data_IF_409169047868
#
_entry.id   IF_409169047868
#
_cell.length_a   1.000
_cell.length_b   1.000
_cell.length_c   1.000
_cell.angle_alpha   90.00
_cell.angle_beta   90.00
_cell.angle_gamma   90.00
#
_symmetry.space_group_name_H-M   'P 1'
#
loop_
_entity.id
_entity.type
_entity.pdbx_description
1 polymer ?
#
# COMPACT_ATOMS: atom_id res chain seq x y z
N UNK A 1 6.11 -25.40 13.18
CA UNK A 1 4.59 -24.53 14.26
C UNK A 1 4.59 -23.72 13.51
N UNK A 2 3.48 -23.18 13.52
CA UNK A 2 3.50 -21.65 13.22
C UNK A 2 3.56 -21.02 14.96
N UNK A 3 4.50 -19.71 14.86
CA UNK A 3 4.48 -18.84 15.92
C UNK A 3 3.21 -18.82 16.34
N UNK A 4 2.36 -19.30 17.56
CA UNK A 4 1.56 -18.43 18.26
C UNK A 4 2.01 -17.38 19.05
N UNK A 5 1.25 -16.50 17.74
CA UNK A 5 1.36 -14.78 18.39
C UNK A 5 0.54 -14.61 19.85
N UNK A 6 1.28 -14.47 21.21
CA UNK A 6 0.60 -14.42 22.51
C UNK A 6 0.04 -13.17 22.01
N UNK A 7 -1.25 -13.45 22.74
CA UNK A 7 -2.45 -12.27 22.77
C UNK A 7 -1.99 -10.94 23.78
N UNK A 8 -1.63 -10.34 23.39
CA UNK A 8 -1.55 -8.96 24.79
C UNK A 8 -2.34 -9.51 25.76
N UNK A 9 -1.63 -9.16 26.96
CA UNK A 9 -2.47 -8.90 27.99
C UNK A 9 -3.62 -7.97 28.19
N UNK A 10 -4.83 -7.98 28.73
CA UNK A 10 -5.92 -7.24 28.89
C UNK A 10 -5.53 -5.46 29.39
N UNK A 11 -5.07 -4.78 28.80
CA UNK A 11 -5.02 -3.33 28.97
C UNK A 11 -3.77 -2.96 28.39
N UNK A 12 -2.74 -3.80 28.21
CA UNK A 12 -1.97 -3.59 27.18
C UNK A 12 -1.88 -3.59 25.85
N UNK A 13 -0.91 -2.25 25.09
CA UNK A 13 -1.16 -1.86 24.30
C UNK A 13 0.02 -2.84 23.08
N UNK A 14 -1.13 -3.01 21.64
CA UNK A 14 -0.30 -4.00 21.29
C UNK A 14 0.84 -3.43 20.83
N UNK A 15 2.21 -4.59 20.43
CA UNK A 15 3.44 -3.81 19.80
C UNK A 15 3.03 -3.43 18.64
N UNK A 16 3.84 -1.93 18.85
CA UNK A 16 4.53 -1.93 17.13
C UNK A 16 4.71 -3.02 16.03
N UNK A 17 4.53 -2.64 15.35
CA UNK A 17 4.40 -3.76 13.58
C UNK A 17 4.81 -3.22 12.59
N UNK A 18 5.57 -4.34 12.06
CA UNK A 18 6.38 -4.41 10.94
C UNK A 18 5.33 -4.88 9.52
N UNK A 19 5.05 -4.25 8.30
CA UNK A 19 4.36 -4.90 7.26
C UNK A 19 5.03 -5.68 6.30
N UNK A 20 5.06 -6.89 6.15
CA UNK A 20 6.04 -7.05 5.27
C UNK A 20 5.18 -7.79 4.33
N UNK A 21 5.35 -7.72 3.24
CA UNK A 21 4.30 -8.49 1.75
C UNK A 21 5.38 -9.11 0.41
N UNK A 22 5.50 -10.56 0.00
CA UNK A 22 5.89 -10.77 -1.28
C UNK A 22 5.14 -10.84 -2.25
N UNK A 23 5.62 -10.67 -3.34
CA UNK A 23 4.38 -10.84 -4.93
C UNK A 23 3.31 -9.79 -4.80
N UNK A 24 3.13 -8.89 -4.27
CA UNK A 24 1.95 -7.84 -4.08
C UNK A 24 1.82 -6.96 -5.41
N UNK A 25 0.59 -7.11 -6.23
CA UNK A 25 0.56 -6.97 -7.16
C UNK A 25 -0.34 -5.03 -6.95
N UNK A 26 0.13 -4.48 -8.18
CA UNK A 26 -0.53 -3.03 -8.21
C UNK A 26 -1.22 -2.73 -6.94
N UNK A 27 -2.72 -3.11 -6.73
CA UNK A 27 -3.77 -2.64 -6.17
C UNK A 27 -3.94 -3.02 -4.87
N UNK A 28 -3.06 -4.19 -4.71
CA UNK A 28 -2.88 -4.73 -2.90
C UNK A 28 -1.63 -4.09 -2.56
N UNK A 29 -0.88 -3.63 -3.14
CA UNK A 29 0.63 -2.64 -2.66
C UNK A 29 -0.35 -1.81 -2.44
N UNK A 30 -1.15 -1.08 -3.58
CA UNK A 30 -2.14 0.72 -2.86
C UNK A 30 -2.82 0.22 -1.65
N UNK A 31 -3.26 -0.82 -1.47
CA UNK A 31 -4.15 -0.94 -0.13
C UNK A 31 -3.19 -1.18 1.06
N UNK A 32 -2.52 -1.76 1.16
CA UNK A 32 -1.19 -2.06 2.02
C UNK A 32 -0.88 -1.07 2.24
N UNK A 33 -0.12 0.34 1.42
CA UNK A 33 0.45 1.40 1.81
C UNK A 33 -1.03 2.33 2.42
N UNK A 34 -2.31 2.13 1.65
CA UNK A 34 -3.18 2.78 2.96
C UNK A 34 -3.51 2.14 4.10
N UNK A 35 -3.56 1.18 3.98
CA UNK A 35 -3.79 0.13 5.66
C UNK A 35 -2.46 0.32 6.67
N UNK A 36 -1.16 0.72 6.13
CA UNK A 36 -0.13 1.26 6.86
C UNK A 36 0.24 2.79 7.49
N UNK A 37 -0.37 3.54 6.33
CA UNK A 37 -0.28 5.11 6.54
C UNK A 37 -1.25 5.26 7.76
N UNK A 38 -2.58 4.78 7.73
CA UNK A 38 -3.56 4.86 8.67
C UNK A 38 -2.73 4.42 10.13
N UNK A 39 -1.93 3.99 10.64
CA UNK A 39 -1.51 3.25 11.29
C UNK A 39 -0.16 3.87 11.70
N UNK A 40 0.18 4.70 10.57
CA UNK A 40 1.76 5.65 11.03
C UNK A 40 1.24 6.37 12.64
N UNK A 41 2.71 6.70 13.30
CA UNK A 41 2.10 8.14 14.38
C UNK A 41 2.02 9.27 13.33
N UNK A 42 1.04 10.40 14.04
CA UNK A 42 0.10 11.10 13.13
C UNK A 42 1.44 12.53 13.78
N UNK A 43 1.91 13.22 13.07
CA UNK A 43 3.03 13.99 13.42
C UNK A 43 1.96 15.15 13.99
N UNK A 44 1.60 15.14 14.65
CA UNK A 44 1.39 16.41 15.83
C UNK A 44 0.00 16.50 15.89
N UNK A 45 -0.71 15.70 16.01
CA UNK A 45 -1.78 16.00 16.96
C UNK A 45 -2.49 14.88 17.77
N UNK A 46 -2.23 15.58 19.39
CA UNK A 46 -2.68 14.64 20.53
C UNK A 46 -4.10 13.70 19.99
N UNK A 47 -4.16 12.54 20.02
CA UNK A 47 -5.28 11.85 19.42
C UNK A 47 -5.97 11.26 20.99
N UNK A 48 -7.20 11.49 21.34
CA UNK A 48 -7.89 11.05 22.61
C UNK A 48 -8.49 9.83 22.17
N UNK A 49 -8.40 9.23 20.84
CA UNK A 49 -8.55 8.10 20.78
C UNK A 49 -7.56 6.64 21.16
N UNK A 50 -8.25 5.58 21.47
CA UNK A 50 -7.75 4.41 22.05
C UNK A 50 -6.13 4.26 20.76
N UNK A 51 -5.33 3.77 21.80
CA UNK A 51 -3.98 3.44 21.27
C UNK A 51 -3.93 2.60 20.00
N UNK A 52 -3.82 2.56 18.86
CA UNK A 52 -3.66 2.11 17.35
C UNK A 52 -2.53 1.24 17.62
N UNK A 53 -2.60 0.43 17.55
CA UNK A 53 -1.17 -0.57 17.03
C UNK A 53 -0.52 0.20 15.52
N UNK A 54 0.88 0.89 15.84
CA UNK A 54 1.73 1.89 15.32
C UNK A 54 2.66 0.85 14.27
N UNK A 55 2.32 1.17 13.13
CA UNK A 55 3.03 0.47 11.73
C UNK A 55 4.17 1.07 11.80
N UNK A 56 5.36 0.66 12.19
CA UNK A 56 6.52 1.37 12.10
C UNK A 56 7.37 1.41 11.08
N UNK A 57 6.97 0.05 10.21
CA UNK A 57 7.90 0.34 8.40
C UNK A 57 6.61 -0.84 7.28
N UNK A 58 7.31 -0.31 6.40
CA UNK A 58 6.93 -1.22 5.40
C UNK A 58 7.60 -2.00 4.34
N UNK A 59 7.95 -3.21 4.06
CA UNK A 59 8.68 -3.64 3.19
C UNK A 59 8.00 -4.68 2.14
N UNK A 60 8.18 -3.96 1.22
CA UNK A 60 7.34 -4.60 -0.18
C UNK A 60 8.02 -5.44 -1.37
N UNK A 61 7.96 -6.12 -1.81
CA UNK A 61 8.26 -6.52 -2.95
C UNK A 61 7.30 -7.05 -4.21
N UNK A 62 7.32 -6.10 -4.65
CA UNK A 62 6.46 -6.07 -5.91
C UNK A 62 6.20 -6.68 -6.73
N UNK A 63 5.71 -7.62 -7.74
CA UNK A 63 5.55 -8.66 -9.03
C UNK A 63 5.05 -7.78 -10.09
N UNK A 64 4.26 -7.12 -10.06
CA UNK A 64 3.24 -6.53 -11.06
C UNK A 64 2.65 -5.65 -10.87
N UNK A 65 3.65 -4.36 -10.43
CA UNK A 65 3.23 -2.77 -10.47
C UNK A 65 2.40 -2.50 -11.36
N UNK A 66 2.41 -3.00 -12.91
CA UNK A 66 1.81 -2.82 -13.92
C UNK A 66 0.00 -3.10 -13.31
N UNK A 67 -0.20 -3.62 -12.77
CA UNK A 67 -1.56 -4.20 -12.42
C UNK A 67 -2.62 -3.50 -11.52
N UNK A 68 -1.47 -1.97 -11.25
CA UNK A 68 -2.26 -0.70 -10.26
C UNK A 68 -3.43 -0.33 -11.57
N UNK A 69 -4.45 0.31 -10.62
CA UNK A 69 -5.26 0.53 -11.46
C UNK A 69 -5.48 1.96 -10.96
N UNK A 70 -5.86 2.93 -12.01
CA UNK A 70 -6.04 4.39 -11.44
C UNK A 70 -7.18 4.25 -10.21
N UNK A 71 -8.16 3.49 -10.06
CA UNK A 71 -9.19 3.87 -8.94
C UNK A 71 -8.05 3.23 -7.74
N UNK A 72 -7.24 2.25 -7.56
CA UNK A 72 -6.69 2.01 -6.18
C UNK A 72 -5.24 2.72 -6.96
N UNK A 73 -4.99 3.65 -7.28
CA UNK A 73 -3.71 4.37 -7.03
C UNK A 73 -2.98 5.35 -5.75
N UNK A 74 -2.68 5.08 -5.32
CA UNK A 74 -2.32 5.98 -3.77
C UNK A 74 -1.32 7.02 -4.42
N UNK A 75 -0.74 7.21 -5.55
CA UNK A 75 -0.12 8.75 -6.14
C UNK A 75 -0.83 9.62 -6.84
N UNK A 76 -2.25 9.59 -7.01
CA UNK A 76 -3.27 10.69 -7.72
C UNK A 76 -2.52 11.90 -7.65
N UNK A 77 -1.96 12.40 -6.49
CA UNK A 77 -2.04 13.79 -5.91
C UNK A 77 -0.26 14.09 -6.88
N UNK A 78 -0.07 13.33 -6.95
CA UNK A 78 1.81 12.97 -7.59
C UNK A 78 1.59 13.33 -8.84
N UNK A 79 0.84 12.48 -9.59
CA UNK A 79 1.02 12.09 -10.83
C UNK A 79 -0.08 14.12 -11.59
N UNK A 80 -1.32 14.23 -10.37
CA UNK A 80 -1.85 15.61 -11.16
C UNK A 80 -0.97 16.73 -10.77
N UNK A 81 0.03 16.10 -9.94
CA UNK A 81 0.70 17.97 -9.68
C UNK A 81 1.89 17.70 -10.86
N UNK A 82 2.30 16.79 -11.83
CA UNK A 82 2.60 16.41 -12.74
C UNK A 82 2.47 16.63 -14.82
N UNK A 83 1.20 16.87 -13.96
CA UNK A 83 0.40 16.42 -15.49
C UNK A 83 -0.05 15.63 -15.95
N UNK A 84 0.33 14.02 -15.04
CA UNK A 84 -0.14 12.87 -15.80
C UNK A 84 -1.84 12.73 -15.42
N UNK A 85 -2.02 12.61 -16.64
CA UNK A 85 -3.94 12.05 -16.30
C UNK A 85 -3.83 10.95 -15.97
N UNK A 86 -5.16 10.07 -15.70
CA UNK A 86 -5.92 8.69 -15.33
C UNK A 86 -5.53 8.23 -16.60
N UNK A 87 -5.56 8.85 -18.00
CA UNK A 87 -5.50 8.26 -19.26
C UNK A 87 -4.01 7.90 -19.58
N UNK A 88 -2.93 8.95 -18.83
CA UNK A 88 -1.72 8.81 -19.20
C UNK A 88 -1.76 7.81 -18.26
N UNK A 89 -1.90 7.70 -16.98
CA UNK A 89 -1.29 6.47 -16.05
C UNK A 89 -1.65 5.07 -16.55
N UNK A 90 -3.24 4.73 -17.39
CA UNK A 90 -3.22 3.82 -18.00
C UNK A 90 -1.96 3.33 -19.51
N UNK A 91 -1.86 3.94 -19.71
CA UNK A 91 -1.09 3.89 -21.07
C UNK A 91 0.49 3.83 -20.37
N UNK A 92 1.04 4.33 -19.37
CA UNK A 92 2.10 4.37 -18.86
C UNK A 92 1.79 2.30 -18.01
N UNK A 93 1.02 2.31 -17.06
CA UNK A 93 0.94 1.03 -16.56
C UNK A 93 0.67 -0.04 -17.81
N UNK A 94 -0.14 0.41 -18.67
CA UNK A 94 0.56 -0.84 -19.82
C UNK A 94 1.37 -1.02 -20.60
N UNK A 95 2.45 0.09 -21.01
CA UNK A 95 3.61 0.00 -21.24
C UNK A 95 4.77 -0.18 -20.78
N UNK A 96 4.76 -0.01 -19.22
CA UNK A 96 5.30 -0.96 -18.17
C UNK A 96 5.12 -2.45 -18.18
N UNK A 97 3.69 -2.76 -18.41
CA UNK A 97 3.60 -4.75 -19.04
C UNK A 97 3.84 -5.09 -19.72
N UNK A 98 4.84 -4.35 -20.93
CA UNK A 98 4.75 -5.61 -22.15
C UNK A 98 6.27 -5.90 -22.11
N UNK A 99 5.51 -7.54 -22.25
CA UNK A 99 6.60 -8.62 -21.89
C UNK A 99 6.02 -9.75 -21.23
N UNK A 100 4.87 -9.19 -20.20
CA UNK A 100 4.70 -9.41 -18.82
C UNK A 100 3.05 -10.21 -19.08
N UNK A 101 2.21 -9.67 -19.31
CA UNK A 101 0.38 -9.81 -19.24
C UNK A 101 -0.25 -9.75 -21.00
N UNK A 102 0.38 -9.89 -22.02
CA UNK A 102 -0.28 -10.36 -22.99
C UNK A 102 -1.38 -9.23 -23.49
N UNK A 103 -1.85 -8.10 -22.55
CA UNK A 103 -2.72 -6.70 -22.89
C UNK A 103 -2.18 -6.27 -24.23
N UNK A 104 -3.38 -6.48 -25.67
CA UNK A 104 -3.02 -5.65 -27.06
C UNK A 104 -3.41 -4.25 -26.83
N UNK A 105 -3.99 -3.65 -25.61
CA UNK A 105 -4.16 -1.70 -25.67
C UNK A 105 -4.51 -2.11 -24.05
N UNK A 106 -4.37 0.03 -23.82
CA UNK A 106 -4.68 0.17 -22.74
C UNK A 106 -5.97 -0.30 -21.96
N UNK A 107 -6.05 -0.44 -21.18
CA UNK A 107 -8.01 -0.40 -20.21
C UNK A 107 -8.31 0.53 -20.09
#
# INVERSE_FOLDING_TARGET
GAPQLMAPAAGSQPPPWLAVGKHLCGAATDFTLRCCHRHLPSRGLESTSPPVPRCVGVAIATCCHHRCTWQHYVGKNFCAAHGVTPEDFEIISWMTGWALCGHEAPA
#
